data_IF_494537857957
#
_entry.id   IF_494537857957
#
_cell.length_a   1.000
_cell.length_b   1.000
_cell.length_c   1.000
_cell.angle_alpha   90.00
_cell.angle_beta   90.00
_cell.angle_gamma   90.00
#
_symmetry.space_group_name_H-M   'P 1'
#
loop_
_entity.id
_entity.type
_entity.pdbx_description
1 polymer ?
#
# COMPACT_ATOMS: atom_id res chain seq x y z
N UNK A 1 -4.23 -0.15 -11.60
CA UNK A 1 -4.28 0.53 -12.88
C UNK A 1 -3.29 0.36 -13.67
N UNK A 2 -3.53 0.31 -14.64
CA UNK A 2 -2.40 -0.38 -15.97
C UNK A 2 -1.66 1.13 -16.80
N UNK A 3 -0.09 0.72 -17.19
CA UNK A 3 0.31 1.87 -18.00
C UNK A 3 1.14 2.97 -17.31
N UNK A 4 0.66 3.38 -16.20
CA UNK A 4 0.49 5.03 -15.58
C UNK A 4 0.83 6.36 -16.24
N UNK A 5 0.00 6.13 -17.24
CA UNK A 5 0.07 7.17 -18.31
C UNK A 5 -1.42 8.12 -17.86
N UNK A 6 -0.95 9.14 -17.84
CA UNK A 6 -2.18 10.76 -17.64
C UNK A 6 -3.26 10.41 -18.67
N UNK A 7 -4.31 10.13 -18.53
CA UNK A 7 -5.76 9.95 -19.15
C UNK A 7 -6.17 11.61 -19.21
N UNK A 8 -6.13 12.54 -20.43
CA UNK A 8 -6.41 13.60 -20.95
C UNK A 8 -8.04 13.31 -22.00
N UNK A 9 -9.13 13.88 -21.28
CA UNK A 9 -10.29 13.80 -21.89
C UNK A 9 -10.12 14.75 -23.36
N UNK A 10 -10.97 14.13 -24.70
CA UNK A 10 -10.91 14.41 -25.83
C UNK A 10 -12.09 15.82 -25.83
N UNK A 11 -11.81 15.86 -25.29
CA UNK A 11 -13.03 17.40 -25.22
C UNK A 11 -12.96 18.76 -24.86
N UNK A 12 -13.16 19.71 -24.64
CA UNK A 12 -12.57 20.92 -24.55
C UNK A 12 -12.81 21.93 -23.40
N UNK A 13 -12.44 22.40 -22.93
CA UNK A 13 -12.45 23.02 -21.39
C UNK A 13 -13.76 23.74 -21.46
N UNK A 14 -14.42 24.56 -22.82
CA UNK A 14 -15.71 25.31 -22.38
C UNK A 14 -17.07 23.99 -22.36
N UNK A 15 -16.63 22.84 -23.25
CA UNK A 15 -17.77 21.64 -23.09
C UNK A 15 -17.68 21.28 -21.81
N UNK A 16 -16.60 21.07 -21.27
CA UNK A 16 -16.64 20.39 -20.09
C UNK A 16 -17.53 21.23 -18.65
N UNK A 17 -16.97 23.06 -19.25
CA UNK A 17 -17.60 23.94 -18.41
C UNK A 17 -19.25 24.15 -18.71
N UNK A 18 -19.19 23.94 -19.75
CA UNK A 18 -20.88 23.49 -19.97
C UNK A 18 -22.24 22.19 -19.59
N UNK A 19 -20.79 21.35 -19.19
CA UNK A 19 -21.48 20.19 -18.98
C UNK A 19 -21.76 20.25 -17.06
N UNK A 20 -20.63 20.46 -16.66
CA UNK A 20 -20.45 21.16 -15.36
C UNK A 20 -21.26 22.38 -14.75
N UNK A 21 -22.42 22.88 -15.73
CA UNK A 21 -22.67 24.24 -15.75
C UNK A 21 -24.15 23.76 -14.74
N UNK A 22 -24.87 22.24 -15.01
CA UNK A 22 -25.66 22.08 -14.69
C UNK A 22 -25.99 21.94 -13.50
N UNK A 23 -24.91 22.14 -11.98
CA UNK A 23 -24.34 21.70 -11.08
C UNK A 23 -24.01 23.07 -10.57
N UNK A 24 -23.81 23.74 -9.40
CA UNK A 24 -23.21 24.69 -8.96
C UNK A 24 -22.21 24.34 -8.60
N UNK A 25 -21.79 22.94 -7.69
CA UNK A 25 -21.14 22.21 -6.76
C UNK A 25 -19.93 21.70 -7.86
N UNK A 26 -20.59 21.01 -8.78
CA UNK A 26 -19.59 20.69 -9.54
C UNK A 26 -19.04 21.78 -10.99
N UNK A 27 -19.89 22.79 -11.14
CA UNK A 27 -18.87 24.18 -11.66
C UNK A 27 -17.94 24.54 -10.66
N UNK A 28 -18.03 24.33 -9.05
CA UNK A 28 -17.55 25.05 -8.80
C UNK A 28 -15.52 23.94 -8.36
N UNK A 29 -16.42 22.59 -8.53
CA UNK A 29 -15.25 21.53 -8.52
C UNK A 29 -14.60 21.55 -9.70
N UNK A 30 -15.15 21.75 -10.85
CA UNK A 30 -14.25 21.96 -12.12
C UNK A 30 -12.87 22.79 -12.37
N UNK A 31 -13.76 23.95 -11.96
CA UNK A 31 -12.62 25.37 -11.69
C UNK A 31 -11.43 24.94 -10.84
N UNK A 32 -11.70 24.04 -10.09
CA UNK A 32 -10.47 24.04 -9.15
C UNK A 32 -9.29 22.70 -9.97
N UNK A 33 -9.45 21.75 -10.79
CA UNK A 33 -9.13 20.64 -11.50
C UNK A 33 -8.82 20.39 -12.89
N UNK A 34 -9.65 21.42 -13.45
CA UNK A 34 -9.45 21.72 -15.32
C UNK A 34 -8.38 21.71 -15.51
N UNK A 35 -7.43 22.70 -14.81
CA UNK A 35 -6.14 22.90 -15.27
C UNK A 35 -5.09 21.66 -15.37
N UNK A 36 -4.99 21.27 -14.63
CA UNK A 36 -4.44 20.17 -14.25
C UNK A 36 -5.13 19.07 -14.81
N UNK A 37 -6.31 18.43 -14.96
CA UNK A 37 -7.12 17.53 -15.90
C UNK A 37 -6.75 17.51 -17.26
N UNK A 38 -6.70 18.89 -18.15
CA UNK A 38 -6.24 19.28 -19.61
C UNK A 38 -4.71 19.34 -19.70
N UNK A 39 -3.98 19.85 -19.10
CA UNK A 39 -2.36 19.97 -18.73
C UNK A 39 -1.58 18.73 -19.17
N UNK A 40 -0.48 19.03 -19.99
CA UNK A 40 0.38 17.97 -19.72
C UNK A 40 1.94 19.01 -20.42
N UNK A 41 3.17 18.40 -19.53
CA UNK A 41 3.16 17.49 -18.32
C UNK A 41 2.40 17.76 -17.40
N UNK A 42 2.59 17.04 -16.50
CA UNK A 42 3.12 15.60 -16.04
C UNK A 42 2.29 14.51 -17.03
N UNK A 43 3.11 13.62 -17.44
CA UNK A 43 2.71 13.24 -18.52
C UNK A 43 2.14 11.57 -18.06
N UNK A 44 2.87 11.10 -16.93
CA UNK A 44 2.75 9.55 -16.13
C UNK A 44 3.37 9.79 -14.72
N UNK A 45 2.50 8.43 -13.88
CA UNK A 45 3.59 8.02 -12.72
C UNK A 45 5.35 8.07 -12.77
N UNK A 46 5.28 8.54 -11.56
CA UNK A 46 6.89 8.59 -11.55
C UNK A 46 7.96 9.46 -10.59
N UNK A 47 8.93 9.26 -10.44
CA UNK A 47 9.96 9.89 -9.85
C UNK A 47 9.39 11.60 -10.13
N UNK A 48 9.28 12.65 -9.13
CA UNK A 48 8.84 13.69 -9.38
C UNK A 48 9.75 14.16 -10.45
N UNK A 49 9.46 15.01 -11.21
CA UNK A 49 10.10 15.74 -12.37
C UNK A 49 9.78 16.20 -13.52
N UNK A 50 9.76 17.31 -14.74
CA UNK A 50 9.07 17.92 -15.45
C UNK A 50 8.32 16.75 -16.44
N UNK A 51 8.44 15.55 -16.06
CA UNK A 51 7.65 14.74 -17.10
C UNK A 51 6.68 13.78 -16.11
N UNK A 52 7.04 13.56 -14.98
CA UNK A 52 6.38 12.44 -14.13
C UNK A 52 5.88 13.02 -12.75
N UNK A 53 4.95 12.69 -11.87
CA UNK A 53 4.49 13.07 -10.96
C UNK A 53 4.32 11.44 -10.02
N UNK A 54 4.84 11.65 -8.46
CA UNK A 54 3.95 10.85 -7.56
C UNK A 54 3.70 11.57 -6.39
N UNK A 55 2.48 11.16 -5.68
CA UNK A 55 1.83 11.63 -4.36
C UNK A 55 2.24 11.03 -3.31
N UNK A 56 3.37 9.68 -3.42
CA UNK A 56 4.12 9.15 -2.24
C UNK A 56 5.26 10.43 -2.22
N UNK A 57 5.64 11.48 -2.62
CA UNK A 57 6.14 12.50 -2.33
C UNK A 57 5.19 13.80 -2.12
N UNK A 58 4.23 14.36 -1.73
CA UNK A 58 3.88 15.23 -1.62
C UNK A 58 4.34 16.91 -1.65
N UNK A 59 3.67 17.86 -1.30
CA UNK A 59 4.38 18.93 -0.98
C UNK A 59 4.97 19.99 -2.42
N UNK A 60 4.93 21.63 -1.85
CA UNK A 60 5.61 22.08 -3.21
C UNK A 60 7.22 22.33 -3.50
N UNK A 61 7.77 22.01 -2.07
CA UNK A 61 9.74 21.47 -2.23
C UNK A 61 9.66 20.14 -3.26
N UNK A 62 10.76 20.54 -4.36
CA UNK A 62 11.21 19.91 -5.03
C UNK A 62 12.15 18.56 -4.20
N UNK A 63 11.71 17.51 -4.44
CA UNK A 63 12.54 16.37 -3.62
C UNK A 63 13.07 15.23 -4.91
N UNK A 64 14.17 15.15 -4.30
CA UNK A 64 15.15 14.76 -5.59
C UNK A 64 15.22 12.81 -5.19
N UNK A 65 15.87 12.04 -6.67
CA UNK A 65 16.01 10.85 -6.26
C UNK A 65 17.06 10.45 -5.02
N UNK A 66 17.98 11.42 -4.93
CA UNK A 66 18.83 11.37 -3.76
C UNK A 66 18.31 12.01 -2.48
N UNK A 67 17.35 12.94 -2.12
CA UNK A 67 16.71 12.74 -0.74
C UNK A 67 15.95 11.52 -0.53
N UNK A 68 15.27 11.36 -1.43
CA UNK A 68 14.78 9.53 -1.21
C UNK A 68 15.17 8.45 -0.63
N UNK A 69 16.35 8.48 -1.64
CA UNK A 69 17.43 7.64 -0.79
C UNK A 69 18.15 7.63 0.46
N UNK A 70 18.52 8.95 0.70
CA UNK A 70 18.44 9.23 2.22
C UNK A 70 17.54 9.12 3.05
N UNK A 71 16.84 9.67 2.91
CA UNK A 71 15.29 9.33 3.94
C UNK A 71 14.96 7.55 4.18
N UNK A 72 15.27 6.79 3.06
CA UNK A 72 15.31 5.79 3.02
C UNK A 72 16.23 5.04 3.99
N UNK A 73 17.59 5.14 4.00
CA UNK A 73 18.73 4.68 4.68
C UNK A 73 18.57 5.42 6.30
N UNK A 74 17.78 5.99 6.41
CA UNK A 74 17.09 6.93 7.91
C UNK A 74 16.60 6.22 8.51
N UNK A 75 15.35 5.53 7.61
CA UNK A 75 14.04 4.90 7.91
C UNK A 75 15.17 3.55 8.41
N UNK A 76 15.81 3.00 7.72
CA UNK A 76 16.58 1.62 7.60
C UNK A 76 17.44 1.36 8.90
N UNK A 77 17.99 2.32 9.09
CA UNK A 77 18.84 2.74 10.62
C UNK A 77 17.86 3.15 11.91
N UNK A 78 16.66 3.08 11.53
CA UNK A 78 15.76 3.68 12.62
C UNK A 78 14.65 2.44 13.03
N UNK A 79 14.62 1.67 12.05
CA UNK A 79 13.53 0.44 11.96
C UNK A 79 12.49 1.15 11.97
N UNK A 80 11.99 2.09 11.06
CA UNK A 80 10.69 2.36 10.23
C UNK A 80 10.35 2.03 8.87
N UNK A 81 9.43 1.16 8.91
CA UNK A 81 9.18 0.29 8.22
C UNK A 81 8.19 1.40 7.35
N UNK A 82 8.30 1.40 5.94
CA UNK A 82 7.71 2.21 4.86
C UNK A 82 6.51 2.30 4.06
N UNK A 83 6.02 0.77 4.17
CA UNK A 83 4.88 0.75 3.33
C UNK A 83 3.76 1.12 3.62
N UNK A 84 3.53 1.94 5.14
CA UNK A 84 2.40 2.50 4.98
C UNK A 84 2.67 4.18 4.96
N UNK A 85 3.49 4.71 4.49
CA UNK A 85 4.22 5.48 4.66
C UNK A 85 4.30 6.62 3.31
N UNK A 86 4.43 8.50 3.30
CA UNK A 86 4.41 9.16 2.03
C UNK A 86 5.89 10.05 2.67
N UNK A 87 6.01 11.02 1.91
CA UNK A 87 7.15 12.03 3.19
C UNK A 87 7.62 13.38 1.64
N UNK A 88 7.12 14.15 2.77
CA UNK A 88 7.27 15.74 1.95
C UNK A 88 8.76 16.05 2.48
N UNK A 89 9.24 17.35 1.83
CA UNK A 89 10.29 18.04 2.03
C UNK A 89 9.78 19.69 2.70
N UNK A 90 10.61 20.55 3.19
CA UNK A 90 9.71 21.49 3.75
C UNK A 90 11.14 22.33 4.51
N UNK A 91 11.14 23.49 3.95
CA UNK A 91 12.08 24.70 3.81
C UNK A 91 11.94 25.50 5.46
N UNK A 92 12.66 25.17 6.17
CA UNK A 92 12.72 26.32 7.86
C UNK A 92 13.86 27.17 6.99
N UNK A 93 13.85 28.26 6.62
CA UNK A 93 14.68 28.91 6.34
C UNK A 93 15.82 28.31 4.83
N UNK A 94 16.98 27.85 5.50
CA UNK A 94 18.05 27.46 4.44
C UNK A 94 17.98 25.93 5.01
N UNK A 95 17.02 25.32 5.75
CA UNK A 95 17.47 24.23 6.29
C UNK A 95 16.48 23.28 5.88
N UNK A 96 16.45 21.93 4.98
CA UNK A 96 15.52 21.47 4.55
C UNK A 96 14.97 20.31 5.93
N UNK A 97 13.90 20.03 6.04
CA UNK A 97 12.85 18.86 7.00
C UNK A 97 12.49 18.66 6.07
N UNK A 98 12.46 17.28 6.29
CA UNK A 98 11.72 15.62 5.61
C UNK A 98 10.99 15.48 6.74
N UNK A 99 9.66 15.22 6.56
CA UNK A 99 8.30 14.88 7.38
C UNK A 99 8.13 13.79 6.68
N UNK A 100 8.31 12.53 7.45
CA UNK A 100 8.03 11.22 7.09
C UNK A 100 6.49 11.14 7.43
N UNK A 101 4.86 10.73 6.78
CA UNK A 101 3.63 10.81 7.02
C UNK A 101 3.48 9.22 6.98
N UNK A 102 2.82 8.68 7.76
CA UNK A 102 2.51 7.61 8.42
C UNK A 102 1.19 7.66 8.50
N UNK A 103 0.88 6.71 7.47
CA UNK A 103 -0.90 6.64 7.82
C UNK A 103 -1.65 6.10 8.72
N UNK A 104 -2.37 6.78 9.41
CA UNK A 104 -2.94 6.73 10.92
C UNK A 104 -4.12 6.83 10.95
N UNK A 105 -5.08 6.70 11.68
CA UNK A 105 -6.38 7.69 12.33
C UNK A 105 -5.53 8.74 13.79
N UNK A 106 -4.79 8.17 14.38
CA UNK A 106 -4.12 8.94 15.31
C UNK A 106 -3.48 9.77 14.58
N UNK A 107 -3.32 11.35 15.07
CA UNK A 107 -2.70 12.46 14.47
C UNK A 107 -1.20 12.63 14.84
N UNK A 108 -0.98 11.86 16.45
CA UNK A 108 -0.05 12.16 16.90
C UNK A 108 1.79 12.44 16.08
N UNK A 109 2.35 13.34 16.89
CA UNK A 109 3.97 13.31 16.20
C UNK A 109 4.51 12.21 17.17
N UNK A 110 5.13 11.27 16.17
CA UNK A 110 5.71 9.70 17.30
C UNK A 110 7.41 10.27 17.23
N UNK A 111 8.07 10.58 16.46
CA UNK A 111 9.56 11.30 16.38
C UNK A 111 9.82 12.71 15.96
N UNK A 112 10.08 13.56 16.95
CA UNK A 112 10.28 15.11 16.86
C UNK A 112 11.26 15.22 15.74
N UNK A 113 12.33 14.32 15.95
CA UNK A 113 13.38 14.71 15.08
C UNK A 113 14.53 13.38 15.32
N UNK A 114 14.99 12.81 13.67
CA UNK A 114 15.69 12.11 13.46
C UNK A 114 17.03 12.57 13.09
N UNK A 115 18.16 11.93 13.27
CA UNK A 115 19.74 12.28 12.96
C UNK A 115 19.46 12.12 11.45
N UNK A 116 19.74 12.94 10.79
CA UNK A 116 19.95 12.35 8.99
C UNK A 116 21.36 12.24 8.56
N UNK A 117 22.21 11.99 9.93
CA UNK A 117 23.71 11.92 9.72
C UNK A 117 24.25 12.52 8.64
N UNK A 118 25.45 12.07 7.61
CA UNK A 118 26.01 12.73 6.95
C UNK A 118 24.85 13.56 5.61
N UNK A 119 23.24 13.51 5.84
CA UNK A 119 22.98 14.13 4.90
C UNK A 119 22.52 15.38 5.77
N UNK A 120 22.91 15.57 7.15
CA UNK A 120 23.02 17.04 7.28
C UNK A 120 21.37 17.47 7.82
N UNK A 121 20.11 17.23 6.85
CA UNK A 121 18.87 16.97 7.47
C UNK A 121 17.96 16.92 8.62
N UNK A 122 17.31 17.92 8.85
CA UNK A 122 16.60 17.10 9.89
C UNK A 122 14.99 15.92 9.18
N UNK A 123 14.71 15.00 9.84
CA UNK A 123 13.73 14.25 9.95
C UNK A 123 12.58 13.77 11.01
N UNK A 124 11.45 13.86 10.52
CA UNK A 124 10.36 13.85 11.68
C UNK A 124 9.52 12.79 10.97
N UNK A 125 9.15 12.43 12.41
CA UNK A 125 7.89 11.28 11.59
C UNK A 125 6.59 11.63 12.41
N UNK A 126 5.60 11.79 11.84
CA UNK A 126 4.01 11.89 11.89
C UNK A 126 2.90 10.92 12.12
N UNK A 127 2.08 10.78 12.54
CA UNK A 127 0.94 10.07 12.49
C UNK A 127 -0.20 11.12 11.89
N UNK A 128 -1.19 10.62 10.71
CA UNK A 128 -2.16 10.66 10.60
C UNK A 128 -2.39 11.02 9.54
N UNK A 129 -1.44 10.78 8.15
CA UNK A 129 -1.73 10.82 7.11
C UNK A 129 -3.06 9.53 6.71
N UNK A 130 -3.73 10.66 5.84
CA UNK A 130 -5.35 9.76 5.43
C UNK A 130 -5.78 9.62 7.06
N UNK A 131 -5.81 10.41 7.92
CA UNK A 131 -6.68 10.20 8.80
C UNK A 131 -8.31 10.03 8.99
N UNK A 132 -8.86 11.30 8.28
CA UNK A 132 -10.25 10.86 8.48
C UNK A 132 -11.06 9.14 7.38
N UNK A 133 -10.19 8.72 6.79
CA UNK A 133 -10.11 7.80 5.75
C UNK A 133 -10.02 6.71 6.44
N UNK A 134 -9.10 6.72 7.72
CA UNK A 134 -8.45 5.62 8.71
C UNK A 134 -9.11 5.29 9.73
N UNK A 135 -10.04 6.64 10.21
CA UNK A 135 -11.05 6.48 10.92
C UNK A 135 -12.34 6.09 10.45
N UNK A 136 -12.44 6.17 9.21
CA UNK A 136 -13.55 5.60 8.73
C UNK A 136 -13.45 4.17 8.36
N UNK A 137 -12.58 3.72 8.31
CA UNK A 137 -11.95 2.38 7.77
C UNK A 137 -12.21 1.71 9.39
N UNK A 138 -11.83 2.09 10.43
CA UNK A 138 -12.01 1.55 11.28
C UNK A 138 -13.22 1.23 11.90
N UNK A 139 -14.22 2.85 12.14
CA UNK A 139 -15.39 2.45 12.50
C UNK A 139 -16.15 1.20 11.30
N UNK A 140 -15.68 0.94 10.08
CA UNK A 140 -16.63 0.16 9.16
C UNK A 140 -16.04 -1.47 9.93
N UNK A 141 -14.84 -1.29 10.21
CA UNK A 141 -14.25 -2.74 10.76
C UNK A 141 -14.87 -3.07 11.74
N UNK A 142 -14.89 -2.01 12.90
CA UNK A 142 -15.27 -2.30 14.04
C UNK A 142 -16.91 -2.84 13.88
N UNK A 143 -17.90 -2.56 12.79
CA UNK A 143 -19.31 -3.37 12.27
C UNK A 143 -19.18 -4.39 12.16
N UNK A 144 -17.97 -4.49 11.00
CA UNK A 144 -17.87 -5.72 10.31
C UNK A 144 -17.51 -6.91 11.60
N UNK A 145 -16.93 -6.62 12.11
CA UNK A 145 -16.27 -7.63 13.56
C UNK A 145 -17.42 -7.95 13.89
N UNK A 146 -18.44 -7.66 14.22
CA UNK A 146 -19.62 -8.15 14.47
C UNK A 146 -20.67 -9.00 14.09
N UNK A 147 -19.68 -9.75 13.06
CA UNK A 147 -20.74 -10.78 12.22
C UNK A 147 -19.41 -11.27 11.78
N UNK A 148 -18.07 -11.30 12.28
CA UNK A 148 -17.11 -12.75 12.12
C UNK A 148 -17.67 -14.22 12.20
N UNK A 149 -16.87 -15.12 11.65
CA UNK A 149 -17.89 -16.14 11.78
C UNK A 149 -16.58 -17.19 12.48
N UNK A 150 -15.58 -16.75 12.93
CA UNK A 150 -14.14 -17.35 13.85
C UNK A 150 -13.65 -16.35 14.22
N UNK A 151 -13.34 -16.97 15.64
CA UNK A 151 -12.08 -16.03 16.64
C UNK A 151 -11.30 -15.62 15.75
N UNK A 152 -10.82 -15.89 14.96
CA UNK A 152 -9.79 -16.05 14.15
C UNK A 152 -10.09 -14.62 13.09
N UNK A 153 -11.13 -14.58 12.45
CA UNK A 153 -11.43 -13.18 11.43
C UNK A 153 -11.99 -12.23 12.34
N UNK A 154 -12.72 -12.43 13.99
CA UNK A 154 -12.57 -11.62 14.62
C UNK A 154 -11.17 -10.46 15.27
N UNK A 155 -9.97 -11.75 15.61
CA UNK A 155 -8.67 -11.26 15.76
C UNK A 155 -7.92 -10.53 14.59
N UNK A 156 -8.31 -10.98 12.98
CA UNK A 156 -7.73 -10.49 11.65
C UNK A 156 -8.16 -8.89 11.94
N UNK A 157 -9.64 -8.52 11.97
CA UNK A 157 -10.11 -7.40 12.00
C UNK A 157 -9.93 -6.37 13.33
N UNK A 158 -9.68 -6.94 14.46
CA UNK A 158 -8.92 -6.03 15.48
C UNK A 158 -7.42 -6.00 15.21
N UNK A 159 -6.70 -6.45 14.47
CA UNK A 159 -5.44 -6.84 14.34
C UNK A 159 -4.90 -5.66 12.75
N UNK A 160 -6.18 -5.05 12.18
CA UNK A 160 -6.57 -4.51 11.12
C UNK A 160 -6.74 -3.18 11.74
N UNK A 161 -8.04 -3.04 12.71
CA UNK A 161 -8.33 -2.02 13.80
C UNK A 161 -7.40 -0.80 13.96
N UNK A 162 -6.48 -1.87 14.95
CA UNK A 162 -5.04 -1.25 15.82
C UNK A 162 -4.21 -1.03 14.55
N UNK A 163 -3.66 -1.81 13.43
CA UNK A 163 -2.87 -1.20 12.42
C UNK A 163 -3.64 0.17 11.85
N UNK A 164 -4.52 0.62 11.09
CA UNK A 164 -5.16 1.30 10.42
C UNK A 164 -5.48 2.67 11.90
N UNK A 165 -5.50 2.24 12.81
CA UNK A 165 -5.45 3.52 13.64
C UNK A 165 -4.55 3.79 14.54
N UNK A 166 -3.42 2.99 14.73
CA UNK A 166 -1.72 4.06 15.14
C UNK A 166 -1.01 3.76 14.41
N UNK A 167 -0.66 3.36 12.68
CA UNK A 167 -0.31 2.97 12.17
C UNK A 167 0.94 2.49 11.61
N UNK A 168 0.44 1.00 12.81
CA UNK A 168 1.62 -0.40 13.27
C UNK A 168 2.20 -0.99 12.11
N UNK A 169 2.56 -1.73 11.54
CA UNK A 169 2.86 -2.77 10.39
C UNK A 169 3.34 -3.77 11.34
N UNK A 170 3.29 -3.87 12.41
CA UNK A 170 3.56 -5.04 13.22
C UNK A 170 2.39 -5.51 13.73
N UNK A 171 1.39 -4.74 14.17
CA UNK A 171 -0.52 -5.14 14.25
C UNK A 171 -0.96 -5.37 12.82
N UNK A 172 -0.26 -5.23 11.52
CA UNK A 172 -0.47 -5.35 10.31
C UNK A 172 0.16 -6.33 9.80
N UNK A 173 0.90 -7.31 10.31
CA UNK A 173 1.81 -8.41 10.21
C UNK A 173 1.21 -9.84 10.92
N UNK A 174 0.76 -9.00 12.00
CA UNK A 174 0.05 -9.78 13.10
C UNK A 174 -0.96 -10.09 12.34
N UNK A 175 -2.39 -9.69 12.03
CA UNK A 175 -3.04 -10.04 11.19
C UNK A 175 -2.88 -10.97 10.16
N UNK A 176 -2.04 -10.82 9.73
CA UNK A 176 -1.59 -11.32 8.12
C UNK A 176 -1.08 -12.93 8.81
N UNK A 177 -0.71 -12.89 10.17
CA UNK A 177 -0.32 -14.94 10.30
C UNK A 177 -1.74 -15.09 10.96
N UNK A 178 -2.57 -14.44 11.32
CA UNK A 178 -3.85 -14.71 11.70
C UNK A 178 -4.88 -14.99 10.67
N UNK A 179 -4.73 -14.51 9.30
CA UNK A 179 -5.04 -14.57 8.05
C UNK A 179 -4.69 -16.04 7.44
N UNK A 180 -3.60 -16.10 7.02
CA UNK A 180 -2.98 -17.30 7.17
C UNK A 180 -3.23 -18.72 7.42
N UNK A 181 -3.62 -18.97 8.44
CA UNK A 181 -4.01 -19.23 9.37
C UNK A 181 -5.66 -20.07 9.36
N UNK A 182 -7.14 -19.33 9.05
CA UNK A 182 -8.18 -19.01 8.81
C UNK A 182 -8.74 -19.68 7.33
N UNK A 183 -7.85 -20.73 7.28
CA UNK A 183 -8.16 -21.65 6.10
C UNK A 183 -9.63 -21.85 5.26
N UNK A 184 -9.79 -21.94 3.85
CA UNK A 184 -11.15 -21.70 3.43
C UNK A 184 -12.43 -20.89 4.22
N UNK A 185 -12.06 -19.47 4.30
CA UNK A 185 -13.53 -19.05 4.09
C UNK A 185 -14.34 -19.28 3.55
N UNK A 186 -15.75 -18.48 4.15
CA UNK A 186 -16.51 -18.75 2.73
C UNK A 186 -16.57 -16.99 2.36
N UNK A 187 -16.12 -16.31 2.69
CA UNK A 187 -15.49 -14.68 2.95
C UNK A 187 -14.29 -14.55 3.00
N UNK A 188 -13.61 -14.74 2.18
CA UNK A 188 -12.07 -14.21 1.85
C UNK A 188 -11.79 -12.46 2.13
N UNK A 189 -10.72 -12.03 2.73
CA UNK A 189 -10.67 -10.65 1.88
C UNK A 189 -8.90 -10.02 2.40
N UNK A 190 -8.77 -9.12 2.09
CA UNK A 190 -7.46 -8.72 1.74
C UNK A 190 -7.70 -6.95 2.09
N UNK A 191 -6.90 -6.08 2.84
CA UNK A 191 -7.46 -4.79 3.17
C UNK A 191 -6.19 -4.61 3.82
N UNK A 192 -5.31 -2.80 2.92
CA UNK A 192 -4.10 -2.40 3.95
C UNK A 192 -3.41 -1.85 2.58
N UNK A 193 -1.95 -1.53 3.06
CA UNK A 193 -1.18 -1.37 1.97
C UNK A 193 -0.95 -2.31 1.57
N UNK A 194 -0.63 -2.92 0.53
CA UNK A 194 -0.30 -4.10 -0.17
C UNK A 194 0.78 -4.17 -1.04
N UNK A 195 0.49 -3.41 -2.07
CA UNK A 195 1.30 -3.20 -3.26
C UNK A 195 1.87 -2.41 -3.51
N UNK A 196 3.73 -2.36 -3.74
CA UNK A 196 4.77 -1.05 -4.15
C UNK A 196 5.04 -0.78 -5.41
N UNK A 197 4.05 -1.04 -6.42
CA UNK A 197 3.82 -1.17 -7.59
C UNK A 197 4.07 0.56 -8.13
N UNK A 198 3.06 1.33 -7.69
CA UNK A 198 3.45 2.62 -7.83
C UNK A 198 4.39 3.58 -7.24
N UNK A 199 4.87 3.18 -5.68
CA UNK A 199 5.85 4.29 -5.65
C UNK A 199 7.43 4.04 -6.66
N UNK A 200 8.08 4.61 -7.51
CA UNK A 200 8.26 4.64 -8.46
C UNK A 200 9.87 4.47 -7.46
N UNK A 201 10.20 4.54 -6.28
CA UNK A 201 11.94 4.13 -5.64
C UNK A 201 10.67 2.32 -4.81
N UNK A 202 9.61 1.77 -4.82
CA UNK A 202 9.38 0.64 -4.76
C UNK A 202 9.30 0.22 -3.42
N UNK A 203 8.91 0.74 -2.42
CA UNK A 203 9.13 0.63 -0.76
C UNK A 203 8.02 0.70 -0.09
N UNK A 204 7.00 1.73 -0.88
CA UNK A 204 5.74 2.17 -0.38
C UNK A 204 4.23 1.78 -0.77
N UNK A 205 3.46 0.98 -0.29
CA UNK A 205 2.30 0.23 -0.57
C UNK A 205 1.18 1.15 -0.72
N UNK A 206 0.78 0.80 -2.02
CA UNK A 206 -0.80 1.43 -2.25
C UNK A 206 -2.02 0.77 -1.66
N UNK A 207 -2.75 1.92 -1.46
CA UNK A 207 -3.99 0.98 -0.29
C UNK A 207 -4.81 0.49 -1.41
N UNK A 208 -5.40 -1.04 -0.68
CA UNK A 208 -6.11 -1.98 -2.11
C UNK A 208 -7.12 -2.29 -0.71
N UNK A 209 -8.30 -3.12 -1.72
CA UNK A 209 -9.09 -4.08 -0.67
C UNK A 209 -9.98 -4.64 -1.37
N UNK A 210 -10.15 -6.34 -1.34
CA UNK A 210 -11.07 -7.24 -2.13
C UNK A 210 -11.88 -7.76 -1.08
N UNK A 211 -13.23 -7.85 -1.06
CA UNK A 211 -13.84 -9.18 -0.32
C UNK A 211 -14.52 -9.72 -1.41
N UNK A 212 -14.29 -11.39 -1.25
CA UNK A 212 -14.40 -12.26 -2.42
C UNK A 212 -15.37 -13.60 -1.63
N UNK A 213 -16.22 -13.98 -2.72
CA UNK A 213 -16.75 -15.48 -2.07
C UNK A 213 -16.18 -16.33 -2.37
N UNK A 214 -15.85 -17.57 -1.90
CA UNK A 214 -14.83 -18.85 -1.79
C UNK A 214 -15.56 -19.47 -2.86
N UNK A 215 -15.33 -20.28 -3.36
CA UNK A 215 -16.30 -21.13 -4.82
C UNK A 215 -15.38 -22.58 -4.12
N UNK A 216 -15.90 -23.32 -3.40
CA UNK A 216 -15.30 -24.68 -3.02
C UNK A 216 -15.37 -25.50 -4.08
N UNK A 217 -16.16 -25.42 -5.33
CA UNK A 217 -16.06 -26.69 -5.86
C UNK A 217 -14.86 -26.39 -7.11
N UNK A 218 -14.81 -25.08 -7.12
CA UNK A 218 -13.62 -24.94 -8.33
C UNK A 218 -12.13 -25.10 -7.23
N UNK A 219 -12.17 -24.87 -6.25
CA UNK A 219 -11.49 -24.66 -5.35
C UNK A 219 -10.51 -26.21 -5.12
N UNK A 220 -11.64 -27.07 -5.20
CA UNK A 220 -11.32 -28.50 -5.25
C UNK A 220 -10.70 -28.92 -6.33
N UNK A 221 -11.16 -28.32 -7.26
CA UNK A 221 -10.11 -29.01 -8.76
C UNK A 221 -8.50 -28.87 -8.71
N UNK A 222 -8.42 -27.69 -7.96
CA UNK A 222 -7.18 -27.01 -7.94
C UNK A 222 -6.07 -27.59 -6.26
N UNK A 223 -6.63 -29.11 -5.99
CA UNK A 223 -6.60 -29.75 -4.66
C UNK A 223 -5.38 -30.38 -5.14
N UNK A 224 -4.83 -30.94 -6.13
CA UNK A 224 -4.08 -31.98 -6.55
C UNK A 224 -2.77 -31.15 -7.05
N UNK A 225 -2.99 -29.89 -7.86
CA UNK A 225 -2.07 -28.76 -7.28
C UNK A 225 -0.84 -28.92 -6.17
N UNK A 226 -2.00 -28.32 -4.99
CA UNK A 226 -1.56 -28.09 -3.58
C UNK A 226 -0.94 -29.27 -3.23
N UNK A 227 -1.63 -30.35 -3.15
CA UNK A 227 -0.70 -31.77 -3.11
C UNK A 227 0.75 -32.04 -3.56
N UNK A 228 0.64 -31.76 -4.43
CA UNK A 228 2.10 -32.13 -5.55
C UNK A 228 3.07 -31.03 -5.28
N UNK A 229 2.62 -29.66 -4.71
CA UNK A 229 3.33 -28.72 -4.74
C UNK A 229 5.05 -29.01 -4.39
N UNK A 230 5.68 -30.35 -3.13
CA UNK A 230 6.66 -30.75 -3.31
C UNK A 230 7.76 -31.08 -4.05
N UNK A 231 6.46 -31.85 -4.98
CA UNK A 231 6.81 -32.36 -6.61
C UNK A 231 7.29 -31.64 -7.08
N UNK A 232 6.61 -30.41 -7.79
CA UNK A 232 7.11 -29.56 -8.74
C UNK A 232 7.74 -28.34 -8.16
N UNK A 233 8.48 -28.18 -6.15
CA UNK A 233 9.28 -27.59 -6.39
C UNK A 233 10.82 -27.80 -6.75
N UNK A 234 10.53 -29.38 -6.53
CA UNK A 234 11.61 -30.44 -6.96
C UNK A 234 12.21 -30.67 -8.41
N UNK A 235 11.43 -29.79 -9.33
CA UNK A 235 11.50 -29.74 -10.72
C UNK A 235 12.42 -28.40 -11.27
N UNK A 236 12.21 -27.14 -9.94
CA UNK A 236 12.57 -25.97 -10.61
C UNK A 236 14.07 -26.07 -10.77
N UNK A 237 14.51 -24.94 -11.57
CA UNK A 237 16.36 -25.57 -12.35
C UNK A 237 17.34 -24.98 -11.50
N UNK A 238 16.96 -24.60 -10.13
CA UNK A 238 17.69 -24.33 -8.77
C UNK A 238 17.80 -25.84 -7.97
N UNK A 239 16.95 -26.17 -8.22
CA UNK A 239 17.02 -27.84 -7.32
C UNK A 239 18.23 -28.91 -7.78
N UNK A 240 18.87 -29.23 -6.23
CA UNK A 240 19.77 -30.11 -6.16
C UNK A 240 19.37 -31.38 -5.45
N UNK A 241 19.59 -32.24 -5.85
CA UNK A 241 19.64 -33.97 -5.59
C UNK A 241 20.45 -33.85 -3.87
N UNK A 242 20.12 -34.22 -3.38
CA UNK A 242 20.54 -34.50 -1.98
C UNK A 242 21.30 -33.23 -0.89
N UNK A 243 20.28 -31.81 -1.49
CA UNK A 243 20.91 -30.42 -0.93
C UNK A 243 19.23 -30.26 -0.23
N UNK A 244 18.94 -29.88 0.75
CA UNK A 244 17.41 -29.18 1.19
C UNK A 244 16.17 -30.33 0.85
N UNK A 245 16.51 -31.53 0.92
CA UNK A 245 15.40 -32.53 0.43
C UNK A 245 15.31 -32.53 -1.08
N UNK A 246 16.02 -32.62 -1.92
CA UNK A 246 15.98 -32.55 -3.65
C UNK A 246 15.53 -30.62 -3.75
N UNK A 247 15.04 -29.86 -2.52
CA UNK A 247 14.84 -28.33 -3.52
C UNK A 247 15.92 -27.24 -3.75
N UNK A 248 17.12 -28.07 -3.00
CA UNK A 248 18.78 -27.44 -2.86
C UNK A 248 18.98 -25.99 -2.23
N UNK A 249 19.68 -25.20 -2.70
CA UNK A 249 19.84 -24.12 -1.43
C UNK A 249 19.48 -23.09 -1.59
N UNK A 250 18.81 -23.01 -2.89
CA UNK A 250 17.89 -21.58 -3.07
C UNK A 250 16.52 -21.51 -2.83
N UNK A 251 16.18 -22.46 -2.08
CA UNK A 251 14.53 -23.01 -1.63
C UNK A 251 14.41 -23.36 0.19
N UNK A 252 13.25 -22.76 0.18
CA UNK A 252 13.15 -22.77 1.45
C UNK A 252 13.09 -24.03 2.10
N UNK A 253 14.01 -24.25 3.24
CA UNK A 253 14.28 -25.51 3.91
C UNK A 253 12.61 -26.23 4.54
N UNK A 254 11.92 -25.19 5.70
CA UNK A 254 10.71 -25.04 5.42
C UNK A 254 9.88 -25.07 4.88
N UNK A 255 9.28 -25.94 3.93
CA UNK A 255 7.70 -26.04 3.01
C UNK A 255 6.74 -26.19 3.60
N UNK A 256 6.04 -25.47 3.43
CA UNK A 256 4.29 -25.19 4.02
C UNK A 256 3.23 -24.93 2.95
N UNK A 257 2.82 -26.11 2.21
CA UNK A 257 1.87 -26.11 1.02
C UNK A 257 1.05 -24.59 1.24
N UNK A 258 0.60 -23.85 0.45
CA UNK A 258 -0.45 -22.69 1.02
C UNK A 258 -1.60 -23.32 0.61
N UNK A 259 -2.65 -22.23 1.59
CA UNK A 259 -4.02 -22.56 1.10
C UNK A 259 -4.19 -22.00 -0.14
N UNK A 260 -4.99 -22.66 -1.35
CA UNK A 260 -5.34 -21.91 -2.69
C UNK A 260 -7.11 -21.81 -2.93
N UNK A 261 -7.40 -20.46 -2.84
CA UNK A 261 -8.65 -20.73 -3.26
C UNK A 261 -9.56 -20.19 -4.43
N UNK A 262 -10.29 -20.32 -4.54
CA UNK A 262 -10.90 -19.80 -6.22
C UNK A 262 -12.10 -18.61 -5.47
N UNK A 263 -11.92 -17.52 -5.80
CA UNK A 263 -13.14 -16.44 -5.05
C UNK A 263 -13.62 -15.67 -6.19
N UNK A 264 -14.76 -15.01 -6.18
CA UNK A 264 -15.70 -14.58 -6.93
C UNK A 264 -15.46 -13.39 -6.20
N UNK A 265 -14.65 -12.30 -6.72
CA UNK A 265 -14.27 -10.41 -6.34
C UNK A 265 -15.84 -10.09 -6.77
N UNK A 266 -16.36 -8.91 -6.13
CA UNK A 266 -17.32 -8.03 -6.88
C UNK A 266 -17.20 -6.34 -6.63
#
# INVERSE_FOLDING_TARGET
GEGDRKAVPDVSADALRKIASISPEAATILEKIIEPMLSVPPFRLGFPDGNSQSNYYPGEERITKEDIAAVAKVMEKHSIEPENTRFRKIMDGTKPTFEILQASAETTTIINQLDGGEFGATIRVKRGDHAAEMSRICSALTEAAKYATSDKQAALLFDYIESFSTGSLEAYRKSQKTWVTDISPRVENILGFVEPYRDPYGVRAEWEGAVCISDPDETNKLKALVDGSTKFIRMLPWAVPGENDGKGPFESSLFQAPDFTIVHCR
#
